data_IF_109404377495
#
_entry.id   IF_109404377495
#
_cell.length_a   1.000
_cell.length_b   1.000
_cell.length_c   1.000
_cell.angle_alpha   90.00
_cell.angle_beta   90.00
_cell.angle_gamma   90.00
#
_symmetry.space_group_name_H-M   'P 1'
#
loop_
_entity.id
_entity.type
_entity.pdbx_description
1 polymer ?
#
# COMPACT_ATOMS: atom_id res chain seq x y z
N UNK A 1 12.52 -43.23 4.48
CA UNK A 1 11.43 -41.99 4.38
C UNK A 1 11.71 -41.14 4.19
N UNK A 2 12.01 -40.47 3.13
CA UNK A 2 12.08 -38.69 2.42
C UNK A 2 11.54 -38.32 2.99
N UNK A 3 11.39 -37.16 3.84
CA UNK A 3 10.53 -35.79 4.14
C UNK A 3 11.23 -35.11 3.19
N UNK A 4 9.87 -34.61 2.47
CA UNK A 4 9.43 -33.78 1.68
C UNK A 4 9.68 -32.09 2.42
N UNK A 5 10.76 -32.02 2.07
CA UNK A 5 11.48 -30.78 2.07
C UNK A 5 9.95 -29.12 1.53
N UNK A 6 8.98 -28.81 2.29
CA UNK A 6 8.22 -28.06 1.52
C UNK A 6 8.84 -26.71 1.08
N UNK A 7 9.99 -26.46 1.10
CA UNK A 7 10.59 -25.22 0.51
C UNK A 7 11.31 -25.09 -0.69
N UNK A 8 10.64 -25.50 -1.75
CA UNK A 8 11.47 -24.59 -2.90
C UNK A 8 10.82 -23.19 -3.47
N UNK A 9 11.60 -22.25 -3.05
CA UNK A 9 11.35 -20.98 -2.97
C UNK A 9 11.51 -20.32 -4.49
N UNK A 10 12.04 -21.48 -5.52
CA UNK A 10 12.21 -21.28 -6.90
C UNK A 10 11.03 -20.97 -7.61
N UNK A 11 10.04 -21.15 -7.29
CA UNK A 11 8.50 -20.95 -8.25
C UNK A 11 7.66 -19.97 -7.44
N UNK A 12 8.19 -18.94 -6.45
CA UNK A 12 7.18 -17.92 -5.84
C UNK A 12 7.61 -16.47 -5.90
N UNK A 13 7.08 -15.74 -6.67
CA UNK A 13 7.40 -13.86 -6.70
C UNK A 13 6.81 -13.89 -5.49
N UNK A 14 7.95 -12.82 -4.61
CA UNK A 14 8.32 -12.66 -3.16
C UNK A 14 7.40 -11.17 -3.42
N UNK A 15 6.67 -11.08 -2.17
CA UNK A 15 6.35 -9.32 -2.12
C UNK A 15 7.83 -8.36 -2.30
N UNK A 16 7.37 -7.11 -2.91
CA UNK A 16 8.10 -6.18 -3.11
C UNK A 16 8.16 -5.05 -2.02
N UNK A 17 9.11 -4.42 -1.48
CA UNK A 17 8.86 -3.37 -0.68
C UNK A 17 9.68 -2.41 -1.04
N UNK A 18 9.19 -1.40 -1.61
CA UNK A 18 9.82 -0.04 -1.81
C UNK A 18 11.08 0.66 -0.60
N UNK A 19 12.31 0.70 -1.19
CA UNK A 19 13.23 1.63 -0.08
C UNK A 19 13.85 2.45 -0.68
N UNK A 20 13.44 3.95 -0.08
CA UNK A 20 13.75 4.84 -0.92
C UNK A 20 15.35 5.10 -0.49
N UNK A 21 16.43 5.37 -1.50
CA UNK A 21 18.13 5.37 -1.07
C UNK A 21 18.11 6.52 -0.54
N UNK A 22 19.56 6.58 0.70
CA UNK A 22 20.34 7.73 1.36
C UNK A 22 21.18 8.28 0.06
N UNK A 23 21.63 9.20 -0.02
CA UNK A 23 22.45 9.66 -0.29
C UNK A 23 24.11 9.90 0.68
N UNK A 24 25.35 9.57 0.02
CA UNK A 24 26.42 10.34 0.18
C UNK A 24 27.82 10.46 -0.41
N UNK A 25 28.95 11.23 -0.22
CA UNK A 25 29.65 12.09 -0.94
C UNK A 25 30.93 11.07 -1.20
N UNK A 26 31.14 10.29 -1.59
CA UNK A 26 32.55 9.53 -2.10
C UNK A 26 33.05 9.69 -3.31
N UNK A 27 34.03 10.65 -3.04
CA UNK A 27 35.36 10.83 -3.90
C UNK A 27 34.92 11.73 -5.02
N UNK A 28 33.84 12.70 -4.23
CA UNK A 28 33.30 13.52 -5.32
C UNK A 28 32.28 13.08 -6.44
N UNK A 29 31.66 11.73 -6.11
CA UNK A 29 30.77 11.18 -6.59
C UNK A 29 29.58 11.03 -5.62
N UNK A 30 28.45 11.32 -5.95
CA UNK A 30 26.85 11.27 -5.35
C UNK A 30 26.67 9.33 -5.39
N UNK A 31 26.76 8.75 -4.41
CA UNK A 31 26.44 7.20 -4.09
C UNK A 31 25.03 7.15 -3.30
N UNK A 32 24.48 6.55 -4.16
CA UNK A 32 22.70 6.09 -3.49
C UNK A 32 22.78 5.08 -2.94
N UNK A 33 22.65 4.82 -1.40
CA UNK A 33 22.79 3.70 -0.45
C UNK A 33 21.42 3.50 0.00
N UNK A 34 21.33 2.33 1.16
CA UNK A 34 20.53 1.99 2.01
C UNK A 34 21.17 1.28 2.72
N UNK A 35 21.04 1.58 4.16
CA UNK A 35 21.83 0.68 5.29
C UNK A 35 21.52 -1.14 5.37
N UNK A 36 22.82 -1.53 5.44
CA UNK A 36 22.24 -3.35 5.49
C UNK A 36 21.18 -3.96 6.17
N UNK A 37 21.45 -3.20 7.63
CA UNK A 37 20.58 -3.54 8.81
C UNK A 37 18.71 -3.81 8.08
N UNK A 38 18.61 -2.84 7.13
CA UNK A 38 17.09 -2.45 6.48
C UNK A 38 16.81 -3.57 5.56
N UNK A 39 17.99 -3.77 4.91
CA UNK A 39 17.68 -4.74 3.71
C UNK A 39 17.67 -6.21 4.24
N UNK A 40 19.10 -6.48 4.77
CA UNK A 40 18.59 -8.10 6.03
C UNK A 40 17.48 -8.44 6.79
N UNK A 41 16.73 -7.50 7.22
CA UNK A 41 15.51 -7.49 7.77
C UNK A 41 14.33 -7.62 6.95
N UNK A 42 14.65 -6.93 5.66
CA UNK A 42 13.44 -7.06 4.87
C UNK A 42 13.74 -8.49 4.11
N UNK A 43 14.88 -9.07 3.94
CA UNK A 43 15.35 -10.34 3.02
C UNK A 43 15.11 -11.67 4.22
N UNK A 44 15.50 -11.13 5.63
CA UNK A 44 15.08 -12.53 6.29
C UNK A 44 13.51 -12.98 6.78
N UNK A 45 12.94 -11.85 6.26
CA UNK A 45 11.51 -11.48 6.39
C UNK A 45 10.72 -12.55 5.43
N UNK A 46 11.41 -12.90 4.31
CA UNK A 46 10.79 -13.27 3.11
C UNK A 46 9.80 -12.38 2.13
N UNK A 47 10.52 -10.99 2.04
CA UNK A 47 10.34 -10.15 1.22
C UNK A 47 11.68 -9.68 0.25
N UNK A 48 11.51 -8.72 -0.88
CA UNK A 48 12.50 -8.44 -1.88
C UNK A 48 12.63 -6.92 -1.40
N UNK A 49 13.62 -6.37 -1.19
CA UNK A 49 13.57 -5.07 -1.17
C UNK A 49 14.07 -4.29 -2.91
N UNK A 50 13.70 -3.49 -3.06
CA UNK A 50 13.73 -2.87 -4.11
C UNK A 50 14.56 -0.71 -3.83
N UNK A 51 15.16 -1.10 -4.17
CA UNK A 51 15.76 1.09 -4.19
C UNK A 51 15.42 1.61 -4.60
N UNK A 52 14.91 2.76 -4.44
CA UNK A 52 14.46 3.75 -5.40
C UNK A 52 15.44 4.78 -5.39
N UNK A 53 15.97 4.96 -6.35
CA UNK A 53 17.31 6.00 -6.41
C UNK A 53 16.49 7.52 -6.35
N UNK A 54 17.35 8.27 -5.15
CA UNK A 54 17.10 9.90 -5.14
C UNK A 54 17.95 10.33 -6.78
N UNK A 55 17.00 10.39 -7.20
CA UNK A 55 17.63 11.06 -8.71
C UNK A 55 16.42 11.85 -8.95
N UNK A 56 16.28 13.13 -9.94
CA UNK A 56 15.50 13.98 -10.23
C UNK A 56 14.67 13.22 -11.32
N UNK A 57 13.23 13.60 -11.47
CA UNK A 57 12.18 13.00 -11.85
C UNK A 57 11.14 11.53 -11.25
N UNK A 58 12.47 10.84 -10.43
CA UNK A 58 12.07 9.72 -10.09
C UNK A 58 10.78 10.02 -9.62
N UNK A 59 10.57 10.89 -8.66
CA UNK A 59 8.93 11.17 -8.65
C UNK A 59 7.36 10.65 -8.90
N UNK A 60 8.14 11.51 -10.88
CA UNK A 60 6.89 10.95 -11.89
C UNK A 60 7.64 10.05 -12.29
N UNK A 61 8.14 9.19 -11.74
CA UNK A 61 8.22 7.94 -12.39
C UNK A 61 7.89 6.44 -11.90
N UNK A 62 7.21 7.17 -10.37
CA UNK A 62 7.44 5.34 -9.33
C UNK A 62 5.76 4.61 -9.75
N UNK A 63 5.28 4.85 -10.69
CA UNK A 63 4.17 3.84 -11.15
C UNK A 63 4.94 3.02 -11.93
N UNK A 64 6.01 3.24 -12.40
CA UNK A 64 7.13 1.99 -13.10
C UNK A 64 7.60 1.32 -12.31
N UNK A 65 7.73 1.19 -10.95
CA UNK A 65 7.58 0.51 -9.64
C UNK A 65 6.74 -0.59 -9.29
N UNK A 66 5.61 -0.47 -10.00
CA UNK A 66 4.50 -1.80 -9.76
C UNK A 66 4.62 -2.93 -10.30
N UNK A 67 4.18 -4.34 -9.33
CA UNK A 67 3.69 -3.90 -8.31
C UNK A 67 4.39 -3.32 -7.55
N UNK A 68 4.00 -2.38 -6.46
CA UNK A 68 4.19 -1.85 -5.16
C UNK A 68 3.33 -2.75 -3.88
N UNK A 69 4.10 -3.71 -3.04
CA UNK A 69 3.46 -4.54 -1.56
C UNK A 69 3.84 -3.59 -1.00
N UNK A 70 4.52 -2.81 -0.36
CA UNK A 70 5.23 -2.42 0.84
C UNK A 70 6.20 -1.04 0.08
N UNK A 71 5.97 0.07 1.20
CA UNK A 71 7.35 0.58 1.51
C UNK A 71 7.37 0.78 2.79
N UNK A 72 8.87 1.09 2.79
CA UNK A 72 9.62 0.98 3.28
C UNK A 72 10.83 2.69 3.45
N UNK A 73 10.34 3.86 4.42
CA UNK A 73 11.00 4.86 4.67
C UNK A 73 11.76 5.33 5.61
N UNK A 74 13.13 4.86 5.21
CA UNK A 74 14.63 5.05 6.17
C UNK A 74 14.54 6.38 6.94
N UNK A 75 15.62 6.39 7.58
CA UNK A 75 16.30 7.70 7.79
C UNK A 75 16.77 8.85 6.90
N UNK A 76 17.12 9.71 7.42
CA UNK A 76 17.58 11.06 6.49
C UNK A 76 17.90 12.49 7.11
N UNK A 77 17.94 13.28 5.88
CA UNK A 77 18.08 14.86 6.07
C UNK A 77 16.96 15.28 6.43
N UNK A 78 16.77 16.60 7.51
CA UNK A 78 15.73 17.36 7.43
C UNK A 78 14.34 17.50 6.06
N UNK A 79 13.17 17.28 6.53
CA UNK A 79 12.14 17.59 5.92
C UNK A 79 11.84 19.06 5.71
N UNK A 80 11.63 19.49 4.25
CA UNK A 80 11.24 21.06 4.49
C UNK A 80 10.68 21.06 4.48
N UNK A 81 10.62 22.10 5.55
CA UNK A 81 9.47 22.99 6.49
C UNK A 81 8.32 23.83 5.36
N UNK A 82 8.42 23.90 4.62
CA UNK A 82 7.48 24.14 3.54
C UNK A 82 6.49 23.52 3.65
N UNK A 83 6.83 21.98 3.91
CA UNK A 83 5.66 20.84 3.59
C UNK A 83 4.79 20.70 4.64
N UNK A 84 5.09 21.38 5.71
CA UNK A 84 4.04 20.88 6.77
C UNK A 84 4.19 22.42 7.89
N UNK A 85 4.92 23.40 7.39
CA UNK A 85 4.40 24.70 8.11
C UNK A 85 3.57 25.33 7.31
N UNK A 86 2.17 25.94 7.99
CA UNK A 86 2.07 27.51 7.87
C UNK A 86 2.22 28.50 7.92
N UNK A 87 2.66 29.56 7.40
CA UNK A 87 3.23 30.91 7.04
C UNK A 87 3.36 31.29 8.31
N UNK A 88 2.34 30.97 8.92
CA UNK A 88 1.77 31.74 10.57
C UNK A 88 3.08 30.90 11.87
N UNK A 89 3.32 29.68 11.46
CA UNK A 89 3.76 28.55 12.64
C UNK A 89 5.45 29.17 12.74
N UNK A 90 6.10 29.99 11.72
CA UNK A 90 7.37 30.62 11.90
C UNK A 90 7.67 30.66 13.04
N UNK A 91 8.28 29.93 14.00
CA UNK A 91 8.03 30.66 15.94
C UNK A 91 9.89 30.98 15.50
N UNK A 92 10.36 30.08 14.91
CA UNK A 92 12.08 30.50 15.49
C UNK A 92 12.25 31.65 14.73
N UNK A 93 13.12 32.50 14.84
CA UNK A 93 13.91 33.26 14.72
C UNK A 93 15.12 33.29 13.11
N UNK A 94 15.22 33.75 12.70
CA UNK A 94 16.43 33.93 11.52
C UNK A 94 17.74 32.91 11.95
N UNK A 95 18.31 33.81 13.52
CA UNK A 95 19.50 33.89 14.26
C UNK A 95 19.25 32.24 14.87
N UNK A 96 17.89 31.73 14.99
CA UNK A 96 17.68 30.41 15.48
C UNK A 96 17.74 29.23 14.35
N UNK A 97 17.24 29.82 13.81
CA UNK A 97 17.46 29.09 12.08
C UNK A 97 19.05 28.45 11.63
N UNK A 98 19.74 29.61 11.85
CA UNK A 98 21.02 29.67 11.79
C UNK A 98 21.84 28.82 12.37
N UNK A 99 21.66 29.12 13.50
CA UNK A 99 22.19 28.13 14.76
C UNK A 99 21.93 26.52 14.26
N UNK A 100 20.51 26.68 14.04
CA UNK A 100 20.32 25.21 13.85
C UNK A 100 21.00 24.38 12.60
N UNK A 101 21.27 25.32 11.74
CA UNK A 101 21.89 25.18 10.47
C UNK A 101 23.27 24.45 10.52
N UNK A 102 23.80 25.18 11.85
CA UNK A 102 25.35 24.86 12.13
C UNK A 102 25.66 24.17 12.94
N UNK A 103 24.50 23.67 14.19
CA UNK A 103 24.46 22.76 14.70
C UNK A 103 24.70 21.39 13.76
N UNK A 104 23.55 21.42 13.07
CA UNK A 104 23.33 19.97 12.56
C UNK A 104 23.18 20.20 11.16
N UNK A 105 24.86 20.39 10.74
CA UNK A 105 25.06 21.38 9.38
C UNK A 105 25.17 19.49 8.01
N UNK A 106 24.84 18.42 9.08
CA UNK A 106 24.75 17.05 7.78
C UNK A 106 23.55 16.86 7.72
N UNK A 107 22.42 17.25 8.49
CA UNK A 107 21.12 17.10 8.64
C UNK A 107 20.15 18.32 8.31
N UNK A 108 20.36 18.91 8.36
CA UNK A 108 19.91 20.50 7.59
C UNK A 108 19.50 20.74 6.19
N UNK A 109 20.52 19.91 5.53
CA UNK A 109 20.41 19.86 4.16
C UNK A 109 19.74 19.58 3.30
N UNK A 110 18.39 20.72 3.20
CA UNK A 110 17.16 20.00 2.78
C UNK A 110 17.31 19.72 1.16
N UNK A 111 16.56 18.31 1.39
CA UNK A 111 16.69 17.33 -0.53
C UNK A 111 15.54 17.42 -0.55
N UNK A 112 14.97 18.18 -1.18
CA UNK A 112 13.30 18.42 -2.49
C UNK A 112 13.00 17.31 -3.28
N UNK A 113 14.36 16.40 -3.63
CA UNK A 113 13.99 15.56 -4.75
C UNK A 113 13.44 14.12 -3.43
N UNK A 114 14.18 13.79 -3.01
CA UNK A 114 13.79 12.89 -1.65
C UNK A 114 12.23 13.36 -1.12
N UNK A 115 12.72 14.65 -0.43
CA UNK A 115 11.16 15.15 -0.24
C UNK A 115 9.88 14.55 -1.06
N UNK A 116 10.14 14.66 -2.57
CA UNK A 116 8.89 14.89 -3.56
C UNK A 116 9.06 13.32 -3.35
N UNK A 117 9.77 12.85 -3.95
CA UNK A 117 9.94 10.80 -3.75
C UNK A 117 9.11 10.34 -2.68
N UNK A 118 9.18 10.48 -1.59
CA UNK A 118 9.10 9.75 -0.46
C UNK A 118 7.75 10.34 0.06
N UNK A 119 6.95 11.99 -0.13
CA UNK A 119 5.68 12.34 0.16
C UNK A 119 4.87 11.80 -0.69
N UNK A 120 5.35 11.17 -1.91
CA UNK A 120 4.66 10.79 -3.15
C UNK A 120 4.53 9.63 -2.69
N UNK A 121 5.37 8.57 -2.68
CA UNK A 121 5.06 7.34 -2.08
C UNK A 121 4.11 6.98 -0.88
N UNK A 122 4.20 8.16 0.36
CA UNK A 122 3.43 7.99 1.55
C UNK A 122 2.14 8.01 1.23
N UNK A 123 1.91 9.15 0.50
CA UNK A 123 0.35 9.49 -0.18
C UNK A 123 -0.25 8.25 -0.94
N UNK A 124 0.68 7.71 -1.80
CA UNK A 124 0.38 6.14 -2.13
C UNK A 124 -0.15 5.14 -1.26
N UNK A 125 0.50 5.44 -0.27
CA UNK A 125 -0.06 4.28 0.95
C UNK A 125 -1.12 4.62 1.56
N UNK A 126 -1.29 5.77 1.76
CA UNK A 126 -2.77 6.32 2.46
C UNK A 126 -3.67 6.03 1.61
N UNK A 127 -3.69 6.32 -0.04
CA UNK A 127 -4.69 6.02 -0.79
C UNK A 127 -5.24 4.64 -0.33
N UNK A 128 -3.93 4.00 -0.89
CA UNK A 128 -4.27 2.58 -1.62
C UNK A 128 -4.19 1.73 -0.28
N UNK A 129 -4.03 1.84 1.22
CA UNK A 129 -3.55 0.76 1.89
C UNK A 129 -2.08 0.35 1.98
N UNK A 130 -1.68 0.76 1.43
CA UNK A 130 -0.04 -0.62 0.94
C UNK A 130 0.59 -0.33 2.28
N UNK A 131 1.16 -1.38 2.29
CA UNK A 131 1.80 -1.22 3.74
C UNK A 131 2.99 -0.50 3.65
N UNK A 132 3.16 0.31 4.89
CA UNK A 132 4.09 1.08 5.04
C UNK A 132 4.71 1.30 6.24
N UNK A 133 6.13 1.24 6.57
CA UNK A 133 6.78 1.49 7.45
C UNK A 133 8.03 2.39 7.35
N UNK A 134 7.30 3.55 8.24
CA UNK A 134 8.78 4.50 8.57
C UNK A 134 9.35 4.76 9.54
N UNK A 135 10.44 5.10 9.54
CA UNK A 135 11.79 5.24 10.74
C UNK A 135 12.54 6.35 10.76
N UNK A 136 12.75 7.03 12.00
CA UNK A 136 13.41 8.34 12.27
C UNK A 136 12.61 9.29 11.24
N UNK A 137 13.01 9.76 9.82
CA UNK A 137 12.81 10.54 8.81
C UNK A 137 11.23 10.03 8.31
N UNK A 138 11.44 8.96 7.98
CA UNK A 138 10.54 8.47 7.18
C UNK A 138 8.98 8.28 7.96
N UNK A 139 8.93 8.18 9.66
CA UNK A 139 7.87 8.58 10.36
C UNK A 139 7.00 9.84 10.10
N UNK A 140 8.03 10.66 10.37
CA UNK A 140 7.96 12.45 9.89
C UNK A 140 6.98 12.66 8.63
N UNK A 141 7.71 12.08 7.52
CA UNK A 141 7.55 11.94 6.24
C UNK A 141 5.79 11.45 5.86
N UNK A 142 5.64 9.99 6.64
CA UNK A 142 4.05 9.69 7.08
C UNK A 142 3.28 11.01 7.75
N UNK A 143 3.58 11.03 8.71
CA UNK A 143 3.05 11.80 9.57
C UNK A 143 2.61 13.42 8.66
N UNK A 144 3.30 14.43 8.08
CA UNK A 144 3.62 15.26 7.32
C UNK A 144 2.00 14.86 6.15
N UNK A 145 2.36 13.64 5.42
CA UNK A 145 1.76 12.61 4.28
C UNK A 145 0.28 13.08 4.74
N UNK A 146 0.50 12.94 6.22
CA UNK A 146 -1.87 12.64 6.45
C UNK A 146 -1.78 14.15 7.08
N UNK A 147 -1.22 15.44 7.18
CA UNK A 147 -1.45 16.40 7.59
C UNK A 147 -1.09 16.79 8.55
N UNK A 148 -0.42 16.16 9.65
CA UNK A 148 0.12 16.80 10.73
C UNK A 148 1.41 17.54 10.45
N UNK A 149 2.48 17.90 11.19
CA UNK A 149 3.65 18.69 11.32
C UNK A 149 4.65 18.67 12.32
N UNK A 150 5.94 19.22 11.77
CA UNK A 150 7.02 18.83 13.10
C UNK A 150 7.66 20.13 13.97
N UNK A 151 8.00 19.63 14.68
CA UNK A 151 9.17 20.46 15.19
C UNK A 151 10.58 20.44 14.42
N UNK A 152 10.46 21.98 14.13
CA UNK A 152 12.11 21.77 13.10
C UNK A 152 13.39 22.01 14.00
N UNK A 153 13.15 22.09 15.27
CA UNK A 153 14.16 21.97 16.20
C UNK A 153 13.34 21.64 17.53
N UNK A 154 13.25 20.98 17.96
CA UNK A 154 12.75 20.57 19.58
C UNK A 154 13.91 21.15 20.58
N UNK A 155 14.84 21.28 20.39
CA UNK A 155 15.90 21.94 21.85
C UNK A 155 15.28 23.63 21.98
N UNK A 156 15.21 24.58 20.51
CA UNK A 156 14.70 25.17 20.23
C UNK A 156 13.08 25.71 20.54
N UNK A 157 12.05 24.78 20.00
CA UNK A 157 11.13 25.62 20.00
C UNK A 157 10.15 24.82 21.51
N UNK A 158 10.99 23.79 21.64
CA UNK A 158 10.09 23.17 23.25
C UNK A 158 10.89 22.99 24.53
N UNK A 159 12.24 23.28 24.29
CA UNK A 159 13.29 23.51 25.49
C UNK A 159 13.44 22.18 25.99
N UNK A 160 13.57 20.84 25.26
CA UNK A 160 13.24 19.53 25.82
C UNK A 160 14.64 19.14 26.79
N UNK A 161 14.07 18.60 27.90
CA UNK A 161 15.06 17.74 28.97
C UNK A 161 16.07 16.64 28.48
N UNK A 162 14.88 15.98 27.71
CA UNK A 162 15.31 14.29 26.71
C UNK A 162 16.42 15.28 26.35
N UNK A 163 17.72 14.56 26.10
CA UNK A 163 18.74 14.30 24.64
C UNK A 163 18.45 13.22 23.75
N UNK A 164 17.86 14.28 22.67
CA UNK A 164 17.69 12.96 21.66
C UNK A 164 18.45 12.85 20.38
N UNK A 165 19.47 13.88 20.85
CA UNK A 165 20.88 13.72 20.16
C UNK A 165 22.00 13.65 21.08
N UNK A 166 22.87 12.64 20.85
CA UNK A 166 24.28 12.94 21.48
C UNK A 166 25.52 12.70 20.39
N UNK A 167 25.97 14.03 20.03
CA UNK A 167 27.27 14.10 19.21
C UNK A 167 28.02 12.92 19.82
N UNK A 168 28.69 13.05 21.23
CA UNK A 168 29.80 12.27 21.87
C UNK A 168 29.13 11.10 21.94
N UNK A 169 28.14 10.74 21.94
CA UNK A 169 27.97 9.12 22.20
C UNK A 169 26.97 8.16 21.19
N UNK A 170 26.92 9.10 19.84
CA UNK A 170 26.01 9.08 19.05
C UNK A 170 25.47 7.26 18.58
N UNK A 171 25.97 6.26 18.90
CA UNK A 171 25.65 4.75 18.36
C UNK A 171 25.19 4.47 19.55
N UNK A 172 25.23 4.69 20.61
CA UNK A 172 24.83 3.87 21.77
C UNK A 172 24.02 4.76 22.60
N UNK A 173 23.97 6.28 22.56
CA UNK A 173 22.78 6.79 23.29
C UNK A 173 21.65 6.46 23.15
N UNK A 174 20.98 5.87 24.21
CA UNK A 174 19.43 6.07 24.72
C UNK A 174 19.07 6.39 25.43
N UNK A 175 17.32 7.11 25.37
CA UNK A 175 16.76 7.32 26.36
C UNK A 175 15.47 6.31 26.79
N UNK A 176 14.76 6.55 27.57
CA UNK A 176 13.43 6.08 28.08
C UNK A 176 12.76 6.41 26.91
N UNK A 177 11.79 5.58 26.59
CA UNK A 177 10.06 5.48 26.12
C UNK A 177 9.20 5.02 26.42
N UNK A 178 8.30 5.63 27.11
CA UNK A 178 6.94 4.92 27.62
C UNK A 178 5.68 4.31 26.62
N UNK A 179 6.06 2.92 27.00
CA UNK A 179 4.73 2.67 25.63
C UNK A 179 3.71 2.79 26.55
N UNK A 180 2.28 2.84 25.00
CA UNK A 180 1.20 3.36 25.63
C UNK A 180 0.67 1.45 25.05
N UNK A 181 -0.06 1.03 26.46
CA UNK A 181 -0.84 -0.19 26.60
C UNK A 181 -1.71 -0.43 25.35
N UNK A 182 -1.96 -1.63 25.20
CA UNK A 182 -3.26 -2.19 23.63
C UNK A 182 -2.40 -1.85 22.34
N UNK A 183 -1.35 -1.36 22.39
CA UNK A 183 -0.95 -0.58 20.85
C UNK A 183 -0.16 -1.94 20.45
N UNK A 184 0.02 -1.77 19.14
CA UNK A 184 1.24 -2.60 18.25
C UNK A 184 2.22 -2.71 18.86
N UNK A 185 2.87 -1.63 19.41
CA UNK A 185 4.05 -1.33 19.94
C UNK A 185 4.04 -2.30 20.96
N UNK A 186 2.99 -2.25 21.99
CA UNK A 186 3.26 -2.72 23.34
C UNK A 186 3.51 -4.00 23.32
N UNK A 187 2.41 -4.88 21.91
CA UNK A 187 3.06 -6.07 21.87
C UNK A 187 3.97 -6.56 21.64
N UNK A 188 4.72 -5.92 20.67
CA UNK A 188 6.22 -6.03 19.72
C UNK A 188 7.21 -6.45 21.27
N UNK A 189 6.57 -5.21 21.83
CA UNK A 189 7.34 -5.56 22.68
C UNK A 189 7.56 -5.96 24.47
N UNK A 190 6.81 -7.45 23.98
CA UNK A 190 6.63 -8.65 25.07
C UNK A 190 5.74 -7.39 26.46
N UNK A 191 4.40 -6.56 26.39
CA UNK A 191 4.28 -6.03 26.70
C UNK A 191 4.53 -5.30 28.26
N UNK A 192 5.90 -4.50 27.46
CA UNK A 192 6.58 -3.60 28.59
C UNK A 192 5.91 -2.19 28.56
N UNK A 193 5.76 -1.25 29.59
CA UNK A 193 5.41 0.01 29.65
C UNK A 193 6.11 0.97 29.57
N UNK A 194 7.46 0.21 29.66
CA UNK A 194 9.05 1.40 29.69
C UNK A 194 9.93 0.54 28.48
N UNK A 195 10.59 1.14 27.54
CA UNK A 195 11.83 0.53 26.54
C UNK A 195 12.66 1.82 26.99
N UNK A 196 13.85 1.39 26.58
CA UNK A 196 15.03 2.09 26.06
C UNK A 196 15.47 2.56 24.80
N UNK A 197 14.58 3.51 24.09
CA UNK A 197 15.01 3.54 23.02
C UNK A 197 16.43 4.52 21.97
N UNK A 198 16.76 4.06 21.18
CA UNK A 198 17.82 5.16 20.68
C UNK A 198 17.45 5.92 19.87
N UNK A 199 18.65 7.41 19.96
CA UNK A 199 17.66 8.82 19.66
C UNK A 199 18.93 9.35 18.71
N UNK A 200 18.51 10.01 17.60
CA UNK A 200 19.52 10.55 16.98
C UNK A 200 18.32 11.38 16.30
N UNK A 201 17.97 12.31 16.45
CA UNK A 201 16.69 13.46 15.89
C UNK A 201 16.85 14.70 16.31
N UNK A 202 16.64 15.65 15.92
CA UNK A 202 16.38 17.45 16.67
C UNK A 202 15.12 17.53 15.62
N UNK A 203 14.55 17.01 14.84
CA UNK A 203 13.30 17.33 14.55
C UNK A 203 12.31 16.17 15.34
N UNK A 204 11.13 16.32 15.42
CA UNK A 204 10.07 15.42 16.21
C UNK A 204 8.68 15.64 15.32
N UNK A 205 7.61 14.91 16.22
CA UNK A 205 6.36 15.33 15.58
C UNK A 205 5.60 16.39 16.09
N UNK A 206 5.40 17.25 16.09
CA UNK A 206 4.45 18.46 16.60
C UNK A 206 2.98 18.56 16.77
N UNK A 207 2.32 17.83 15.61
CA UNK A 207 1.03 17.86 15.36
C UNK A 207 0.64 16.67 14.52
N UNK A 208 0.55 15.31 15.33
CA UNK A 208 0.30 14.14 14.93
C UNK A 208 -0.77 14.26 13.90
N UNK A 209 -1.34 13.55 12.88
CA UNK A 209 -2.37 13.50 11.95
C UNK A 209 -3.29 13.00 12.17
N UNK A 210 -4.01 13.26 12.00
CA UNK A 210 -5.24 13.42 12.70
C UNK A 210 -6.27 11.58 12.39
N UNK A 211 -5.64 10.89 11.65
CA UNK A 211 -6.02 9.65 11.47
C UNK A 211 -5.23 8.56 12.60
N UNK A 212 -3.69 9.04 12.87
CA UNK A 212 -2.97 8.33 13.92
C UNK A 212 -3.04 8.38 15.24
N UNK A 213 -2.61 7.35 16.10
CA UNK A 213 -3.10 7.11 17.22
C UNK A 213 -1.22 7.00 18.10
N UNK A 214 -0.61 7.55 18.78
CA UNK A 214 0.57 7.37 19.35
C UNK A 214 0.76 6.10 19.72
N UNK A 215 2.02 5.50 19.86
CA UNK A 215 2.09 4.24 20.40
C UNK A 215 3.34 4.47 21.98
N UNK A 216 4.23 5.32 21.69
CA UNK A 216 5.15 5.65 22.70
C UNK A 216 5.41 7.36 22.81
N UNK A 217 5.77 7.37 24.25
CA UNK A 217 6.10 8.87 24.01
C UNK A 217 7.53 8.88 24.85
N UNK A 218 8.65 10.18 24.99
CA UNK A 218 9.83 10.16 25.49
C UNK A 218 9.15 10.83 26.67
N UNK A 219 9.91 11.15 27.61
CA UNK A 219 10.05 12.16 29.14
C UNK A 219 9.42 12.85 28.89
N UNK A 220 10.00 13.98 27.51
CA UNK A 220 9.33 15.44 27.58
C UNK A 220 7.87 15.19 26.69
N UNK A 221 7.23 14.25 26.47
CA UNK A 221 5.94 13.99 25.94
C UNK A 221 6.09 13.97 24.28
N UNK A 222 7.18 13.97 23.47
CA UNK A 222 7.30 13.81 21.95
C UNK A 222 7.24 12.36 21.99
N UNK A 223 6.29 12.15 20.59
CA UNK A 223 6.02 11.12 20.29
C UNK A 223 7.10 9.97 19.80
N UNK A 224 7.04 9.29 20.31
CA UNK A 224 8.08 7.80 19.86
C UNK A 224 7.83 6.69 18.67
N UNK A 225 6.41 6.66 18.86
CA UNK A 225 5.64 5.50 17.45
C UNK A 225 4.25 5.90 17.47
N UNK A 226 4.02 5.46 16.22
CA UNK A 226 2.35 6.05 16.26
C UNK A 226 1.91 4.90 15.19
N UNK A 227 0.66 4.74 14.82
CA UNK A 227 0.02 4.13 13.96
C UNK A 227 -1.72 4.21 13.73
N UNK A 228 -1.85 3.65 12.28
CA UNK A 228 -2.91 3.74 11.89
C UNK A 228 -4.33 3.21 12.92
N UNK A 229 -5.03 2.96 13.87
CA UNK A 229 -6.04 1.94 14.47
C UNK A 229 -7.05 1.53 13.30
N UNK A 230 -7.23 1.93 12.52
CA UNK A 230 -8.81 1.75 11.68
C UNK A 230 -7.73 0.97 10.43
N UNK A 231 -6.34 0.93 10.35
CA UNK A 231 -5.59 0.20 9.51
C UNK A 231 -4.63 -0.45 9.63
N UNK A 232 -4.66 -1.43 11.39
CA UNK A 232 -3.61 -1.74 11.62
C UNK A 232 -4.18 -3.35 12.07
N UNK A 233 -3.95 -4.23 10.95
CA UNK A 233 -4.39 -5.27 10.77
C UNK A 233 -2.92 -6.27 9.79
N UNK A 234 -1.92 -6.93 10.32
CA UNK A 234 -1.37 -7.35 9.62
C UNK A 234 -1.78 -8.96 8.57
N UNK A 235 -2.38 -9.60 9.26
CA UNK A 235 -2.75 -10.83 8.34
C UNK A 235 -3.86 -10.19 7.32
N UNK A 236 -4.00 -8.78 7.00
CA UNK A 236 -5.01 -8.52 6.42
C UNK A 236 -4.89 -7.31 5.30
N UNK A 237 -3.55 -7.20 5.70
CA UNK A 237 -2.46 -6.63 4.86
C UNK A 237 -2.69 -5.23 4.73
N UNK A 238 -2.43 -4.69 6.48
CA UNK A 238 -3.03 -3.15 6.85
C UNK A 238 -2.12 -3.00 7.52
N UNK A 239 -1.09 -2.02 7.46
CA UNK A 239 -0.06 -1.65 8.19
C UNK A 239 0.16 -0.31 7.93
N UNK A 240 0.07 0.48 8.99
CA UNK A 240 0.19 1.76 8.39
C UNK A 240 0.81 2.21 9.94
N UNK A 241 2.44 2.28 9.86
CA UNK A 241 3.04 2.39 11.52
C UNK A 241 4.43 3.52 10.76
N UNK A 242 4.37 4.58 11.87
CA UNK A 242 5.71 5.23 12.00
C UNK A 242 6.68 5.12 13.31
N UNK A 243 7.64 5.03 13.80
CA UNK A 243 8.60 5.12 14.68
C UNK A 243 9.71 6.25 14.70
N UNK A 244 9.81 6.48 15.72
CA UNK A 244 10.61 7.97 15.42
C UNK A 244 12.48 7.63 16.03
N UNK A 245 12.31 6.21 16.48
CA UNK A 245 13.56 5.59 17.18
C UNK A 245 14.36 4.76 16.19
N UNK A 246 15.05 3.76 16.09
CA UNK A 246 16.03 2.40 15.06
C UNK A 246 16.36 1.70 15.67
N UNK A 247 14.82 1.03 15.67
CA UNK A 247 14.97 -0.67 16.00
C UNK A 247 15.71 -1.41 15.60
N UNK A 248 15.95 -0.98 14.01
CA UNK A 248 17.50 -1.99 13.29
C UNK A 248 18.58 -1.53 13.91
N UNK A 249 18.96 -0.63 14.49
CA UNK A 249 19.99 -0.45 15.46
C UNK A 249 19.75 -1.10 16.53
N UNK A 250 18.64 -0.94 17.48
CA UNK A 250 19.31 -1.26 18.92
C UNK A 250 19.61 -2.88 18.94
N UNK A 251 20.75 -2.87 19.21
CA UNK A 251 21.57 -4.56 19.08
C UNK A 251 22.90 -4.38 20.58
N UNK A 252 22.50 -5.64 21.34
CA UNK A 252 23.34 -6.21 22.22
C UNK A 252 24.97 -5.49 22.46
N UNK A 253 25.55 -4.61 22.98
CA UNK A 253 26.99 -4.21 22.80
C UNK A 253 27.85 -5.20 22.87
N UNK A 254 29.03 -4.93 22.00
CA UNK A 254 30.16 -6.04 21.84
C UNK A 254 30.10 -6.55 20.28
N UNK A 255 29.50 -6.13 19.10
CA UNK A 255 29.43 -6.20 17.92
C UNK A 255 28.70 -7.90 17.90
N UNK A 256 27.39 -7.95 18.68
CA UNK A 256 26.43 -8.59 18.27
C UNK A 256 25.31 -8.33 17.56
N UNK A 257 24.66 -9.61 16.82
CA UNK A 257 23.77 -9.38 15.46
C UNK A 257 22.73 -9.42 16.25
N UNK A 258 22.75 -9.72 17.64
CA UNK A 258 21.28 -9.94 18.67
C UNK A 258 20.52 -8.76 18.92
N UNK A 259 19.52 -8.40 19.15
CA UNK A 259 18.36 -7.67 19.45
C UNK A 259 18.06 -7.24 20.69
N UNK A 260 18.71 -5.66 21.23
CA UNK A 260 18.39 -5.36 22.57
C UNK A 260 16.59 -6.04 23.27
N UNK A 261 16.08 -5.87 22.55
CA UNK A 261 14.46 -6.39 22.15
C UNK A 261 14.18 -7.29 21.42
N UNK A 262 12.86 -8.48 21.49
CA UNK A 262 12.63 -8.95 20.32
C UNK A 262 11.99 -8.05 19.38
N UNK A 263 11.14 -7.15 20.40
CA UNK A 263 10.23 -6.09 19.56
C UNK A 263 10.73 -5.48 18.01
N UNK A 264 11.95 -5.49 18.60
CA UNK A 264 13.00 -4.55 17.32
C UNK A 264 12.54 -5.36 16.11
N UNK A 265 12.88 -6.85 16.21
CA UNK A 265 12.82 -7.73 14.82
C UNK A 265 11.09 -7.80 14.79
N UNK A 266 10.66 -8.14 15.51
CA UNK A 266 8.93 -7.84 15.59
C UNK A 266 8.43 -6.80 14.62
N UNK A 267 9.15 -5.74 14.57
CA UNK A 267 8.64 -4.26 13.76
C UNK A 267 8.55 -4.87 12.11
N UNK A 268 9.88 -5.35 12.40
CA UNK A 268 9.97 -5.79 10.32
C UNK A 268 9.04 -6.81 10.11
N UNK A 269 9.38 -7.92 10.96
CA UNK A 269 7.88 -8.92 11.22
C UNK A 269 6.29 -9.15 10.67
N UNK A 270 6.22 -8.23 11.40
CA UNK A 270 4.32 -7.69 11.09
C UNK A 270 4.65 -7.25 10.27
N UNK A 271 5.49 -5.98 9.68
CA UNK A 271 5.49 -5.20 8.76
C UNK A 271 5.82 -5.85 7.64
N UNK A 272 6.35 -6.77 7.04
CA UNK A 272 6.48 -7.93 6.01
C UNK A 272 5.52 -8.58 5.85
N UNK A 273 4.82 -9.62 7.08
CA UNK A 273 3.96 -10.17 7.11
C UNK A 273 2.41 -9.05 6.32
N UNK A 274 2.27 -8.05 6.49
CA UNK A 274 1.14 -7.32 6.18
C UNK A 274 1.28 -7.21 4.60
N UNK A 275 2.78 -6.89 4.23
CA UNK A 275 3.22 -6.98 2.78
C UNK A 275 2.80 -8.43 2.10
N UNK A 276 3.33 -9.22 2.49
CA UNK A 276 2.85 -10.74 1.96
C UNK A 276 1.79 -10.76 1.74
N UNK A 277 0.57 -10.52 2.89
CA UNK A 277 -1.06 -10.61 2.80
C UNK A 277 -1.33 -9.42 1.98
N UNK A 278 -1.15 -7.85 1.32
CA UNK A 278 -1.78 -7.69 0.62
C UNK A 278 -0.87 -8.01 -0.39
N UNK A 279 -0.03 -8.38 -1.02
CA UNK A 279 0.48 -9.32 -1.85
C UNK A 279 -0.51 -10.48 -2.61
N UNK A 280 -0.87 -10.84 -1.76
CA UNK A 280 -1.97 -12.50 -1.86
C UNK A 280 -3.01 -11.83 -2.36
N UNK A 281 -4.05 -10.74 -1.52
CA UNK A 281 -4.93 -10.00 -2.10
C UNK A 281 -5.01 -9.39 -3.48
N UNK A 282 -3.90 -8.72 -3.86
CA UNK A 282 -3.62 -8.12 -5.09
C UNK A 282 -3.94 -9.13 -6.10
N UNK A 283 -3.26 -10.57 -5.65
CA UNK A 283 -2.87 -11.31 -6.88
C UNK A 283 -4.29 -11.68 -7.05
N UNK A 284 -5.39 -11.94 -6.13
CA UNK A 284 -6.64 -12.44 -6.06
C UNK A 284 -7.30 -12.05 -6.42
N UNK A 285 -7.54 -10.51 -5.99
CA UNK A 285 -8.37 -9.38 -7.22
C UNK A 285 -7.71 -9.48 -8.64
N UNK A 286 -6.35 -9.75 -9.10
CA UNK A 286 -6.19 -9.87 -10.25
C UNK A 286 -6.70 -10.97 -11.13
N UNK A 287 -6.41 -12.09 -10.54
CA UNK A 287 -6.98 -13.25 -11.18
C UNK A 287 -8.81 -13.41 -10.98
N UNK A 288 -9.54 -13.07 -10.44
CA UNK A 288 -11.07 -12.61 -10.52
C UNK A 288 -11.36 -11.67 -11.83
N UNK A 289 -9.96 -10.62 -11.70
CA UNK A 289 -10.42 -9.69 -13.14
C UNK A 289 -9.93 -10.19 -14.19
N UNK A 290 -8.90 -10.91 -14.11
CA UNK A 290 -8.73 -11.78 -15.50
C UNK A 290 -9.62 -12.59 -16.12
N UNK A 291 -10.54 -13.30 -15.08
CA UNK A 291 -11.42 -14.25 -15.26
C UNK A 291 -12.84 -13.50 -15.94
N UNK A 292 -13.37 -12.23 -15.26
CA UNK A 292 -13.99 -11.63 -15.74
C UNK A 292 -13.68 -11.20 -16.86
N UNK A 293 -12.66 -10.52 -17.20
CA UNK A 293 -12.38 -10.34 -18.80
C UNK A 293 -12.57 -11.65 -19.56
N UNK A 294 -12.05 -12.69 -19.33
CA UNK A 294 -12.30 -13.77 -20.05
C UNK A 294 -13.92 -14.22 -20.12
N UNK A 295 -14.37 -14.12 -19.43
CA UNK A 295 -16.12 -14.52 -19.64
C UNK A 295 -16.64 -13.34 -20.36
N UNK A 296 -16.41 -11.56 -20.38
CA UNK A 296 -16.96 -10.90 -21.26
C UNK A 296 -16.24 -11.34 -22.60
N UNK A 297 -14.92 -11.81 -22.37
CA UNK A 297 -14.87 -11.94 -23.83
C UNK A 297 -15.91 -12.86 -25.08
N UNK A 298 -15.80 -13.94 -24.12
CA UNK A 298 -17.15 -15.11 -24.46
C UNK A 298 -18.28 -14.64 -24.97
N UNK A 299 -18.96 -14.11 -23.91
CA UNK A 299 -19.93 -13.08 -24.35
C UNK A 299 -19.97 -12.68 -25.39
N UNK A 300 -19.16 -11.53 -25.22
CA UNK A 300 -19.58 -10.42 -26.84
C UNK A 300 -19.37 -11.45 -28.14
N UNK A 301 -18.51 -12.27 -28.18
CA UNK A 301 -18.05 -13.39 -28.74
C UNK A 301 -19.21 -14.17 -29.42
N UNK A 302 -20.26 -14.67 -28.55
CA UNK A 302 -21.41 -15.16 -28.28
C UNK A 302 -22.32 -14.26 -29.31
N UNK A 303 -22.53 -12.86 -28.60
CA UNK A 303 -23.47 -11.97 -29.46
C UNK A 303 -22.95 -11.57 -30.96
N UNK A 304 -21.42 -11.24 -31.30
CA UNK A 304 -21.26 -11.36 -32.71
C UNK A 304 -21.57 -12.62 -33.69
N UNK A 305 -21.45 -13.68 -33.27
CA UNK A 305 -21.88 -14.74 -33.68
C UNK A 305 -23.33 -15.21 -34.11
N UNK A 306 -24.50 -14.85 -33.18
CA UNK A 306 -25.54 -14.66 -33.27
C UNK A 306 -25.88 -13.67 -34.67
N UNK A 307 -25.29 -12.11 -34.88
CA UNK A 307 -25.57 -11.21 -35.47
C UNK A 307 -24.59 -11.64 -36.56
N UNK A 308 -23.84 -12.08 -37.08
CA UNK A 308 -23.13 -12.84 -38.40
C UNK A 308 -24.33 -13.75 -38.80
N UNK A 309 -25.08 -14.62 -38.26
CA UNK A 309 -26.13 -15.53 -38.38
C UNK A 309 -27.36 -15.00 -38.58
N UNK A 310 -27.78 -13.75 -38.13
CA UNK A 310 -28.79 -12.86 -38.01
C UNK A 310 -28.56 -12.02 -39.80
N UNK A 311 -27.11 -11.85 -40.02
CA UNK A 311 -27.24 -11.22 -40.72
C UNK A 311 -26.99 -11.54 -41.89
N UNK A 312 -26.87 -13.06 -42.13
CA UNK A 312 -26.70 -13.93 -43.07
C UNK A 312 -28.07 -14.36 -43.66
N UNK A 313 -29.04 -13.78 -43.59
CA UNK A 313 -30.23 -14.28 -44.87
C UNK A 313 -30.44 -14.93 -45.31
N UNK A 314 -29.68 -16.05 -45.10
CA UNK A 314 -29.97 -17.69 -45.62
C UNK A 314 -30.50 -18.93 -44.58
N UNK A 315 -30.88 -19.52 -44.81
CA UNK A 315 -31.87 -20.50 -44.33
C UNK A 315 -30.71 -21.42 -43.57
N UNK A 316 -30.83 -21.16 -42.04
CA UNK A 316 -29.24 -22.04 -41.35
C UNK A 316 -29.64 -23.62 -41.89
N UNK A 317 -28.44 -24.37 -41.90
CA UNK A 317 -28.39 -25.97 -42.23
C UNK A 317 -28.57 -26.49 -40.84
N UNK A 318 -29.54 -27.82 -40.99
CA UNK A 318 -30.43 -28.70 -39.91
C UNK A 318 -29.32 -28.77 -38.94
N UNK A 319 -27.65 -28.58 -39.08
CA UNK A 319 -26.74 -28.39 -38.31
C UNK A 319 -26.16 -27.64 -37.26
N UNK A 320 -26.71 -26.45 -37.95
CA UNK A 320 -26.53 -24.63 -37.54
C UNK A 320 -27.98 -24.86 -36.23
N UNK A 321 -29.30 -25.26 -36.99
CA UNK A 321 -30.34 -25.19 -36.25
C UNK A 321 -30.27 -26.16 -35.06
N UNK A 322 -29.64 -27.12 -34.85
CA UNK A 322 -29.49 -28.23 -34.15
C UNK A 322 -28.58 -27.38 -32.62
N UNK A 323 -27.37 -26.63 -32.88
CA UNK A 323 -26.50 -25.73 -32.33
C UNK A 323 -27.46 -24.65 -31.66
N UNK A 324 -28.29 -24.31 -32.22
CA UNK A 324 -29.11 -22.76 -31.64
C UNK A 324 -30.29 -23.55 -30.81
N UNK A 325 -30.66 -24.76 -30.91
CA UNK A 325 -31.52 -25.43 -29.86
C UNK A 325 -30.39 -26.07 -28.90
N UNK A 326 -29.30 -26.12 -28.68
CA UNK A 326 -28.52 -26.52 -27.73
C UNK A 326 -28.08 -25.28 -26.92
N UNK A 327 -28.33 -24.11 -27.35
CA UNK A 327 -28.19 -22.81 -27.35
C UNK A 327 -29.36 -21.62 -26.84
N UNK A 328 -30.70 -21.94 -26.82
CA UNK A 328 -31.53 -21.56 -26.33
C UNK A 328 -32.24 -20.49 -26.84
N UNK A 329 -32.05 -19.89 -28.25
CA UNK A 329 -32.35 -18.59 -28.74
C UNK A 329 -33.45 -18.92 -29.81
N UNK A 330 -34.68 -17.98 -29.72
CA UNK A 330 -35.91 -17.57 -30.48
C UNK A 330 -35.35 -16.56 -31.01
N UNK A 331 -36.13 -16.20 -32.26
CA UNK A 331 -35.62 -14.65 -33.20
C UNK A 331 -36.92 -14.06 -33.79
N UNK A 332 -37.47 -13.00 -33.43
CA UNK A 332 -38.06 -12.14 -34.56
C UNK A 332 -37.53 -10.56 -34.12
N UNK A 333 -36.98 -9.99 -35.53
CA UNK A 333 -37.06 -8.83 -36.22
C UNK A 333 -35.98 -7.56 -35.62
N UNK A 334 -35.13 -7.55 -36.55
CA UNK A 334 -33.30 -6.69 -36.04
C UNK A 334 -33.77 -5.10 -36.06
N UNK A 335 -34.81 -4.62 -37.28
CA UNK A 335 -34.61 -3.65 -37.92
C UNK A 335 -34.74 -1.96 -36.56
N UNK A 336 -35.79 -2.37 -35.45
CA UNK A 336 -36.23 -1.34 -34.49
C UNK A 336 -35.36 -1.54 -33.35
N UNK A 337 -34.41 -3.06 -33.03
CA UNK A 337 -33.08 -2.97 -32.41
C UNK A 337 -32.53 -2.38 -32.47
N UNK A 338 -31.85 -2.17 -34.08
CA UNK A 338 -30.51 -1.61 -33.87
C UNK A 338 -30.72 0.11 -33.60
N UNK A 339 -31.43 0.98 -33.70
CA UNK A 339 -31.39 2.22 -33.68
C UNK A 339 -31.86 2.41 -31.81
N UNK A 340 -32.03 1.33 -31.31
CA UNK A 340 -32.29 0.86 -29.65
C UNK A 340 -30.65 0.87 -29.04
N UNK A 341 -29.82 -0.26 -30.01
CA UNK A 341 -28.83 -0.46 -29.45
C UNK A 341 -27.60 0.89 -29.48
N UNK A 342 -27.28 1.11 -30.21
CA UNK A 342 -26.70 2.37 -30.43
C UNK A 342 -26.72 3.57 -28.89
N UNK A 343 -27.92 3.36 -28.84
CA UNK A 343 -28.78 4.37 -28.03
C UNK A 343 -28.66 3.33 -26.11
N UNK A 344 -28.62 2.47 -26.02
CA UNK A 344 -27.97 1.55 -25.41
C UNK A 344 -26.67 1.38 -25.13
N UNK A 345 -26.02 1.03 -25.60
CA UNK A 345 -24.86 0.78 -25.67
C UNK A 345 -23.37 2.00 -25.03
N UNK A 346 -23.41 3.48 -25.36
CA UNK A 346 -23.82 4.72 -24.90
C UNK A 346 -24.51 5.28 -23.50
N UNK A 347 -25.74 4.83 -23.08
CA UNK A 347 -26.12 4.90 -21.64
C UNK A 347 -25.57 3.62 -20.80
N UNK A 348 -25.30 2.50 -21.17
CA UNK A 348 -24.44 1.25 -20.49
C UNK A 348 -22.96 1.56 -20.27
N UNK A 349 -22.35 2.60 -20.89
CA UNK A 349 -21.18 3.14 -20.35
C UNK A 349 -20.99 3.56 -18.88
N UNK A 350 -22.37 4.56 -18.98
CA UNK A 350 -22.21 5.24 -17.67
C UNK A 350 -23.05 4.81 -16.51
N UNK A 351 -22.95 3.58 -16.57
CA UNK A 351 -24.45 2.70 -15.61
C UNK A 351 -22.94 2.11 -14.69
N UNK A 352 -23.42 2.89 -13.52
CA UNK A 352 -23.11 2.08 -11.89
C UNK A 352 -23.20 0.39 -12.11
N UNK A 353 -22.13 -0.16 -10.94
CA UNK A 353 -22.01 -1.50 -10.80
C UNK A 353 -23.33 -2.26 -10.28
N UNK A 354 -24.12 -1.17 -9.60
CA UNK A 354 -25.01 -1.87 -8.66
C UNK A 354 -26.38 -2.16 -10.06
N UNK A 355 -26.50 -1.15 -10.47
CA UNK A 355 -27.83 -0.89 -11.82
C UNK A 355 -27.38 -1.87 -12.88
N UNK A 356 -26.09 -2.52 -13.20
CA UNK A 356 -25.56 -3.70 -14.25
C UNK A 356 -25.98 -4.92 -13.88
N UNK A 357 -25.73 -4.83 -11.89
CA UNK A 357 -26.57 -6.17 -11.41
C UNK A 357 -27.74 -6.68 -11.44
N UNK A 358 -28.80 -5.41 -11.64
CA UNK A 358 -30.07 -5.48 -11.65
C UNK A 358 -30.30 -5.85 -12.70
N UNK A 359 -29.69 -5.19 -14.08
CA UNK A 359 -30.04 -5.24 -15.34
C UNK A 359 -29.82 -6.74 -15.92
N UNK A 360 -28.83 -7.42 -14.98
CA UNK A 360 -28.49 -8.86 -15.21
C UNK A 360 -29.45 -9.56 -14.28
N UNK A 361 -29.87 -8.71 -13.42
CA UNK A 361 -31.00 -9.98 -12.96
C UNK A 361 -32.36 -10.18 -13.47
N UNK A 362 -32.55 -8.63 -14.02
CA UNK A 362 -33.53 -8.79 -15.27
C UNK A 362 -33.78 -9.66 -16.25
N UNK A 363 -32.09 -9.55 -16.77
CA UNK A 363 -32.19 -10.29 -17.90
C UNK A 363 -32.66 -11.96 -17.78
N UNK A 364 -32.11 -12.28 -16.35
CA UNK A 364 -32.25 -13.59 -16.07
C UNK A 364 -33.24 -14.23 -15.82
N UNK A 365 -34.48 -13.17 -14.98
CA UNK A 365 -35.93 -13.71 -14.83
C UNK A 365 -36.54 -13.42 -15.92
N UNK A 366 -36.29 -12.84 -17.06
CA UNK A 366 -36.85 -12.63 -18.57
C UNK A 366 -36.34 -14.10 -19.41
N UNK A 367 -35.21 -14.67 -19.03
CA UNK A 367 -34.89 -15.68 -19.56
C UNK A 367 -35.50 -17.31 -19.07
N UNK A 368 -36.17 -17.14 -17.59
CA UNK A 368 -36.68 -17.98 -17.03
C UNK A 368 -38.32 -17.89 -18.09
N UNK A 369 -39.03 -16.64 -17.56
CA UNK A 369 -40.35 -16.72 -18.06
C UNK A 369 -40.28 -17.36 -19.47
N UNK A 370 -39.31 -16.57 -20.22
CA UNK A 370 -39.41 -17.52 -21.49
C UNK A 370 -39.50 -18.78 -21.52
N UNK A 371 -38.57 -19.31 -20.83
CA UNK A 371 -38.67 -20.77 -20.77
C UNK A 371 -39.78 -21.64 -20.44
N UNK A 372 -40.54 -20.77 -18.80
CA UNK A 372 -42.00 -21.37 -19.03
C UNK A 372 -42.64 -21.25 -20.08
N UNK A 373 -42.53 -20.27 -20.49
CA UNK A 373 -43.94 -20.18 -21.94
C UNK A 373 -43.81 -21.19 -23.15
N UNK A 374 -41.97 -21.48 -23.36
CA UNK A 374 -41.69 -22.25 -24.63
C UNK A 374 -42.29 -23.99 -23.85
N UNK A 375 -42.07 -24.42 -22.45
CA UNK A 375 -42.53 -25.21 -21.74
C UNK A 375 -44.17 -25.69 -22.09
N UNK A 376 -44.82 -24.42 -21.83
CA UNK A 376 -46.13 -24.30 -21.53
C UNK A 376 -46.66 -25.05 -23.27
N UNK A 377 -46.14 -24.11 -23.97
CA UNK A 377 -46.46 -25.04 -25.53
C UNK A 377 -45.80 -25.75 -26.28
N UNK A 378 -45.32 -26.76 -25.73
CA UNK A 378 -44.30 -28.30 -25.70
C UNK A 378 -45.55 -29.47 -25.43
N UNK A 379 -46.03 -28.78 -23.97
CA UNK A 379 -47.09 -29.49 -23.80
C UNK A 379 -48.96 -29.43 -24.08
N UNK A 380 -48.69 -28.60 -25.18
CA UNK A 380 -49.90 -28.30 -26.09
C UNK A 380 -50.29 -29.42 -26.96
N UNK A 381 -48.59 -29.45 -27.91
CA UNK A 381 -48.64 -30.34 -29.26
C UNK A 381 -48.63 -31.61 -29.08
N UNK A 382 -49.38 -32.58 -27.67
CA UNK A 382 -49.28 -33.73 -28.35
C UNK A 382 -50.80 -34.37 -28.33
N UNK A 383 -50.75 -34.66 -30.22
CA UNK A 383 -51.82 -35.61 -30.89
C UNK A 383 -51.90 -36.82 -30.11
N UNK A 384 -53.71 -37.10 -29.50
CA UNK A 384 -53.95 -38.65 -29.11
C UNK A 384 -53.68 -38.82 -31.12
N UNK A 385 -53.72 -40.57 -30.78
CA UNK A 385 -53.48 -41.14 -32.24
C UNK A 385 -53.71 -42.89 -31.42
N UNK A 386 -55.48 -42.94 -32.14
CA UNK A 386 -55.99 -44.24 -31.96
C UNK A 386 -55.91 -44.98 -32.97
#
# INVERSE_FOLDING_TARGET
MVVANDNDLSSKILPRVLIVSRRTLRKSKFVDFVGEYHLDLIVSNGAVPVIVPRVSGIHSMLQSFEPIHGVLLCEGEDVDPSLYADAEQQGLSQEDIEEIRTLHASDTAIDREKDSIELTLAKLCLERNIPFLGICRGSQILNVAAGGTLYQDIDKEIGTTTKHIDYDNYDEHRHEARVVEETPLHRWFDEMDQIMVNSYHHQAVKRLGERFVPMAYAPDGLIEGFYDPNRYDPEEGRFLVGLQFHPERMRLSGGSDEFDYRGCATAYQEFVKAVTAFQKKQREAAEIVMELKTKKKRLVKSFSMAELLEASNTALSKKQENRLKQMGATVRNSSVYMKRKEVQERAMDKLSVERLSDLLSFHRMMARLCSDAIKRKLLEVEPTET
#
